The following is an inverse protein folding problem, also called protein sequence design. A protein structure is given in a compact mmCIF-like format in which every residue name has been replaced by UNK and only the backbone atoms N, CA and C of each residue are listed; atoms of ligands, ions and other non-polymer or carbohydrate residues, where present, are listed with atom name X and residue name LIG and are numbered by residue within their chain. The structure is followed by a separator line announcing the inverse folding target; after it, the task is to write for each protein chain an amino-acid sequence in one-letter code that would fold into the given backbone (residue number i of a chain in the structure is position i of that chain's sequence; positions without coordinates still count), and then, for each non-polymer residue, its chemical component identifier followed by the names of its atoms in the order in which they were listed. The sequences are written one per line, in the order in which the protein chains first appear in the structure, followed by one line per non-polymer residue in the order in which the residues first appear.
data_IF_335019641453
#
_entry.id   IF_335019641453
#
_cell.length_a   1.000
_cell.length_b   1.000
_cell.length_c   1.000
_cell.angle_alpha   90.00
_cell.angle_beta   90.00
_cell.angle_gamma   90.00
#
_symmetry.space_group_name_H-M   'P 1'
#
loop_
_entity.id
_entity.type
_entity.pdbx_description
1 polymer ?
#
# COMPACT_ATOMS: atom_id res chain seq x y z
N UNK A 1 -11.96 -34.92 -6.15
CA UNK A 1 -10.62 -34.22 -6.09
C UNK A 1 -10.92 -33.16 -5.63
N UNK A 2 -10.64 -32.48 -3.94
CA UNK A 2 -10.33 -31.43 -4.42
C UNK A 2 -9.52 -30.34 -5.03
N UNK A 3 -10.07 -28.99 -5.61
CA UNK A 3 -9.65 -28.09 -6.91
C UNK A 3 -7.94 -27.87 -5.84
N UNK A 4 -7.17 -28.26 -6.06
CA UNK A 4 -5.80 -27.69 -4.86
C UNK A 4 -6.19 -25.96 -5.37
N UNK A 5 -6.81 -25.38 -5.16
CA UNK A 5 -6.27 -23.82 -5.15
C UNK A 5 -5.11 -23.28 -5.15
N UNK A 6 -4.44 -22.69 -6.14
CA UNK A 6 -3.52 -22.03 -6.67
C UNK A 6 -3.07 -21.34 -5.61
N UNK A 7 -1.78 -22.21 -4.53
CA UNK A 7 -1.45 -21.08 -3.15
C UNK A 7 -0.41 -19.99 -3.88
N UNK A 8 -0.61 -18.50 -3.41
CA UNK A 8 -0.27 -16.96 -3.80
C UNK A 8 1.17 -16.98 -3.19
N UNK A 9 2.32 -16.75 -3.57
CA UNK A 9 3.14 -16.44 -3.25
C UNK A 9 2.92 -14.30 -3.32
N UNK A 10 3.18 -13.73 -2.50
CA UNK A 10 3.20 -12.14 -2.19
C UNK A 10 4.63 -11.45 -1.67
N UNK A 11 4.66 -10.78 -2.56
CA UNK A 11 6.00 -9.82 -1.71
C UNK A 11 5.03 -8.72 -1.24
N UNK A 12 5.34 -7.84 -0.17
CA UNK A 12 4.93 -6.67 0.76
C UNK A 12 6.11 -5.70 1.22
N UNK A 13 5.86 -4.98 0.83
CA UNK A 13 6.39 -3.60 1.28
C UNK A 13 6.06 -2.61 2.07
N UNK A 14 6.74 -2.10 2.87
CA UNK A 14 5.98 -1.30 3.98
C UNK A 14 5.69 -1.91 5.01
N UNK A 15 5.41 -2.91 5.55
CA UNK A 15 4.83 -3.61 6.58
C UNK A 15 5.26 -3.32 8.06
N UNK A 16 6.21 -2.38 8.37
CA UNK A 16 6.01 -0.95 9.32
C UNK A 16 5.23 -0.76 9.70
N UNK A 17 4.74 -0.26 8.25
CA UNK A 17 3.73 1.28 8.29
C UNK A 17 2.27 0.63 8.73
N UNK A 18 1.64 1.77 8.85
CA UNK A 18 -0.08 1.92 9.33
C UNK A 18 -0.46 0.51 8.70
N UNK A 19 -1.08 0.85 7.18
CA UNK A 19 -1.41 0.05 5.95
C UNK A 19 -0.74 -1.01 5.93
N UNK A 20 0.54 -1.17 5.25
CA UNK A 20 1.15 -2.18 5.12
C UNK A 20 0.92 -3.12 6.79
N UNK A 21 1.28 -3.13 7.67
CA UNK A 21 1.09 -3.99 8.77
C UNK A 21 -0.10 -4.72 9.00
N UNK A 22 -1.19 -3.91 8.33
CA UNK A 22 -2.56 -4.23 8.65
C UNK A 22 -2.54 -5.60 7.35
N UNK A 23 -2.20 -5.32 6.03
CA UNK A 23 -2.10 -6.09 5.14
C UNK A 23 -1.23 -7.18 5.59
N UNK A 24 0.27 -6.89 6.00
CA UNK A 24 1.04 -8.20 7.06
C UNK A 24 -0.04 -9.24 7.38
N UNK A 25 -0.80 -9.06 8.27
CA UNK A 25 -1.90 -9.39 9.48
C UNK A 25 -2.59 -10.32 8.48
N UNK A 26 -3.69 -9.45 7.46
CA UNK A 26 -4.45 -9.96 6.70
C UNK A 26 -3.73 -11.12 5.79
N UNK A 27 -3.08 -10.86 5.12
CA UNK A 27 -1.90 -11.97 3.87
C UNK A 27 -1.32 -13.36 4.99
N UNK A 28 -1.14 -12.94 6.23
CA UNK A 28 -0.78 -13.81 6.85
C UNK A 28 -1.75 -14.80 7.33
N UNK A 29 -2.99 -14.38 7.33
CA UNK A 29 -4.30 -15.23 7.71
C UNK A 29 -5.21 -15.97 6.63
N UNK A 30 -4.68 -15.39 5.30
CA UNK A 30 -5.40 -15.64 4.01
C UNK A 30 -4.52 -17.31 3.62
N UNK A 31 -5.66 -18.02 3.98
CA UNK A 31 -5.37 -19.72 3.59
C UNK A 31 -5.23 -20.06 2.00
N UNK A 32 -5.09 -18.77 1.25
CA UNK A 32 -4.94 -19.20 0.15
C UNK A 32 -3.52 -18.79 -0.30
N UNK A 33 -2.45 -17.82 0.48
CA UNK A 33 -1.65 -16.99 0.08
C UNK A 33 -0.28 -18.43 1.24
N UNK A 34 0.22 -19.00 0.46
CA UNK A 34 1.43 -19.74 1.02
C UNK A 34 2.50 -19.06 1.51
N UNK A 35 2.95 -17.95 0.88
CA UNK A 35 4.30 -17.36 1.73
C UNK A 35 4.15 -15.94 1.64
N UNK A 36 4.54 -15.16 2.34
CA UNK A 36 4.62 -13.86 2.31
C UNK A 36 5.96 -13.56 2.52
N UNK A 37 6.92 -12.45 1.57
CA UNK A 37 7.87 -11.79 1.51
C UNK A 37 7.85 -10.86 1.93
N UNK A 38 8.50 -10.30 3.17
CA UNK A 38 8.29 -8.92 3.66
C UNK A 38 9.91 -8.29 3.12
N UNK A 39 9.94 -7.69 2.73
CA UNK A 39 11.24 -6.28 1.75
C UNK A 39 11.03 -5.41 3.16
N UNK A 40 11.98 -5.43 4.21
CA UNK A 40 12.36 -4.07 5.22
C UNK A 40 13.66 -3.78 4.80
N UNK A 41 13.88 -2.69 5.69
CA UNK A 41 15.19 -2.05 5.57
C UNK A 41 15.59 -2.51 7.26
N UNK A 42 14.94 -2.77 8.11
CA UNK A 42 14.78 -3.52 9.49
C UNK A 42 14.14 -4.69 9.61
N UNK A 43 14.53 -5.94 10.94
CA UNK A 43 13.76 -6.93 11.22
C UNK A 43 12.65 -6.39 11.38
N UNK A 44 11.41 -7.58 11.33
CA UNK A 44 10.08 -7.32 11.55
C UNK A 44 9.89 -8.01 13.14
N UNK A 45 9.41 -7.57 13.95
CA UNK A 45 8.97 -8.02 15.17
C UNK A 45 8.05 -9.14 15.52
N UNK A 46 7.56 -9.58 14.12
CA UNK A 46 6.37 -10.75 13.88
C UNK A 46 6.99 -11.62 13.78
N UNK A 47 6.94 -13.15 14.30
CA UNK A 47 7.62 -14.28 13.32
C UNK A 47 5.87 -14.94 12.97
N UNK A 48 6.13 -16.23 11.94
CA UNK A 48 5.13 -16.51 11.39
C UNK A 48 5.99 -17.50 10.42
N UNK A 49 4.95 -18.93 10.00
CA UNK A 49 5.28 -19.75 9.18
C UNK A 49 5.50 -19.54 8.02
N UNK A 50 4.59 -18.88 7.15
CA UNK A 50 4.18 -17.74 6.04
C UNK A 50 5.16 -16.94 5.94
N UNK A 51 5.73 -16.30 6.91
CA UNK A 51 6.55 -15.11 6.70
C UNK A 51 8.29 -15.09 6.63
N UNK A 52 8.38 -14.99 5.65
CA UNK A 52 10.04 -14.71 5.08
C UNK A 52 10.59 -12.66 5.19
N UNK A 53 11.18 -12.60 6.13
CA UNK A 53 11.72 -11.36 6.17
C UNK A 53 13.21 -10.96 5.32
N UNK A 54 12.87 -10.42 4.01
CA UNK A 54 14.06 -9.97 3.43
C UNK A 54 14.72 -8.28 3.79
N UNK A 55 15.72 -8.60 4.01
CA UNK A 55 16.55 -6.98 4.61
C UNK A 55 16.98 -6.52 3.27
N UNK A 56 16.67 -5.73 2.66
CA UNK A 56 16.78 -5.27 1.31
C UNK A 56 16.94 -3.27 1.53
N UNK A 57 18.03 -2.87 0.81
CA UNK A 57 18.11 -1.71 0.48
C UNK A 57 17.59 -1.26 -0.46
N UNK A 58 16.29 -0.55 -0.49
CA UNK A 58 15.79 -0.05 -2.05
C UNK A 58 16.17 0.64 -2.92
N UNK A 59 17.55 0.98 -2.87
CA UNK A 59 18.08 1.52 -3.93
C UNK A 59 19.37 0.48 -4.62
N UNK A 60 19.03 -0.81 -3.80
CA UNK A 60 19.93 -1.70 -4.78
C UNK A 60 19.37 -3.18 -4.54
N UNK A 61 18.14 -3.36 -4.47
CA UNK A 61 17.30 -4.25 -4.87
C UNK A 61 18.55 -5.83 -4.81
N UNK A 62 18.13 -6.71 -4.07
CA UNK A 62 18.36 -8.07 -4.62
C UNK A 62 17.74 -8.78 -5.30
N UNK A 63 17.94 -10.03 -6.02
CA UNK A 63 17.05 -10.59 -6.85
C UNK A 63 16.17 -11.25 -5.74
N UNK A 64 14.79 -11.03 -6.29
CA UNK A 64 13.72 -11.32 -5.39
C UNK A 64 13.25 -12.67 -5.95
N UNK A 65 12.63 -13.61 -4.98
CA UNK A 65 11.87 -14.56 -5.18
C UNK A 65 11.02 -14.47 -5.88
N UNK A 66 10.47 -16.10 -6.64
CA UNK A 66 9.75 -16.02 -7.52
C UNK A 66 7.84 -15.88 -6.83
N UNK A 67 7.42 -14.57 -7.09
CA UNK A 67 6.10 -13.98 -6.49
C UNK A 67 4.88 -13.93 -7.00
N UNK A 68 3.74 -14.30 -7.23
CA UNK A 68 2.53 -13.70 -7.81
C UNK A 68 2.06 -12.67 -7.80
N UNK A 69 2.20 -11.85 -6.66
CA UNK A 69 1.57 -10.42 -6.45
C UNK A 69 2.87 -9.85 -5.47
N UNK A 70 2.37 -8.23 -5.56
CA UNK A 70 3.71 -7.64 -5.14
C UNK A 70 2.27 -6.66 -4.27
N UNK A 71 2.69 -6.18 -2.98
CA UNK A 71 2.10 -5.07 -2.37
C UNK A 71 2.88 -3.83 -2.23
N UNK A 72 2.78 -2.71 -2.55
CA UNK A 72 3.55 -1.71 -2.32
C UNK A 72 2.71 -0.68 -1.34
N UNK A 73 3.14 -0.62 -0.21
CA UNK A 73 3.01 0.21 0.80
C UNK A 73 4.09 0.61 1.28
N UNK A 74 4.91 1.38 0.42
CA UNK A 74 5.92 2.12 1.08
C UNK A 74 5.36 3.33 0.83
N UNK A 75 5.79 4.41 1.51
CA UNK A 75 5.27 5.79 2.20
C UNK A 75 6.19 6.60 2.91
N UNK A 76 6.14 7.72 3.39
CA UNK A 76 6.77 8.82 4.07
C UNK A 76 5.91 10.14 3.96
N UNK A 77 6.09 10.91 4.88
CA UNK A 77 5.93 12.35 4.97
C UNK A 77 6.88 13.40 4.81
N UNK A 78 6.57 14.51 3.46
CA UNK A 78 7.76 15.43 3.51
C UNK A 78 8.56 15.76 4.71
N UNK A 79 7.49 16.26 6.13
CA UNK A 79 8.03 16.36 7.12
C UNK A 79 9.45 15.32 7.57
N UNK A 80 8.90 13.95 7.43
CA UNK A 80 9.56 13.30 7.94
C UNK A 80 10.78 12.25 7.19
N UNK A 81 10.58 13.16 5.50
CA UNK A 81 11.82 12.76 4.36
C UNK A 81 12.88 13.90 4.45
N UNK A 82 12.08 14.93 5.21
CA UNK A 82 13.32 16.52 5.06
C UNK A 82 13.41 16.94 3.48
N UNK A 83 13.23 16.31 2.65
CA UNK A 83 13.30 17.07 1.45
C UNK A 83 12.43 16.38 0.33
N UNK A 84 11.88 17.35 -0.63
CA UNK A 84 11.05 16.76 -2.01
C UNK A 84 12.11 15.25 -2.18
N UNK A 85 12.87 15.82 -2.58
CA UNK A 85 13.88 14.72 -3.25
C UNK A 85 14.06 13.43 -2.65
N UNK A 86 14.03 13.25 -1.05
CA UNK A 86 13.59 12.55 -0.11
C UNK A 86 12.63 11.78 -0.24
N UNK A 87 11.54 12.42 -0.01
CA UNK A 87 10.19 12.23 -0.69
C UNK A 87 9.65 11.09 -1.69
N UNK A 88 10.23 11.96 -3.00
CA UNK A 88 10.21 11.30 -4.60
C UNK A 88 11.14 10.03 -4.27
N UNK A 89 12.18 9.58 -3.70
CA UNK A 89 12.91 8.52 -3.79
C UNK A 89 12.06 7.45 -2.94
N UNK A 90 11.23 7.77 -1.62
CA UNK A 90 10.72 6.58 -1.52
C UNK A 90 9.29 6.37 -2.19
N UNK A 91 8.19 7.70 -2.20
CA UNK A 91 6.77 7.41 -2.44
C UNK A 91 6.99 7.24 -3.56
N UNK A 92 8.11 7.63 -4.63
CA UNK A 92 8.03 6.90 -6.46
C UNK A 92 9.02 5.82 -6.68
N UNK A 93 9.92 6.24 -6.69
CA UNK A 93 11.65 5.65 -7.13
C UNK A 93 11.45 4.15 -6.46
N UNK A 94 11.36 3.83 -4.82
CA UNK A 94 11.65 2.58 -4.31
C UNK A 94 10.08 2.12 -4.99
N UNK A 95 9.05 2.34 -4.47
CA UNK A 95 8.26 1.20 -5.11
C UNK A 95 8.22 0.63 -6.50
N UNK A 96 8.47 1.71 -7.35
CA UNK A 96 8.60 1.65 -8.75
C UNK A 96 9.78 0.92 -9.38
N UNK A 97 10.90 0.65 -8.20
CA UNK A 97 12.05 -0.27 -8.21
C UNK A 97 11.86 -1.57 -7.75
N UNK A 98 10.58 -1.65 -6.88
CA UNK A 98 10.16 -2.96 -6.07
C UNK A 98 8.94 -3.45 -7.29
N UNK A 99 8.41 -2.75 -7.91
CA UNK A 99 7.34 -3.09 -8.60
C UNK A 99 8.29 -4.16 -9.81
N UNK A 100 9.28 -3.28 -10.59
CA UNK A 100 10.04 -3.77 -11.78
C UNK A 100 10.70 -5.38 -11.28
N UNK A 101 11.39 -4.84 -10.33
CA UNK A 101 11.93 -6.51 -9.56
C UNK A 101 10.65 -7.20 -9.61
N UNK A 102 9.68 -7.16 -8.96
CA UNK A 102 8.53 -8.05 -8.52
C UNK A 102 8.34 -8.57 -10.13
N UNK A 103 8.24 -7.78 -10.75
CA UNK A 103 7.40 -8.04 -11.79
C UNK A 103 8.64 -9.12 -12.44
N UNK A 104 9.59 -8.83 -12.88
CA UNK A 104 10.76 -9.60 -13.28
C UNK A 104 11.34 -11.05 -12.87
N UNK A 105 10.57 -11.05 -11.20
CA UNK A 105 10.73 -12.34 -10.51
C UNK A 105 9.25 -13.10 -10.94
N UNK A 106 8.31 -12.57 -11.77
CA UNK A 106 6.95 -12.99 -11.97
C UNK A 106 5.92 -12.84 -11.47
N UNK A 107 6.02 -11.20 -10.62
CA UNK A 107 4.15 -10.84 -10.04
C UNK A 107 3.92 -10.30 -11.41
N UNK A 108 2.51 -10.39 -11.42
CA UNK A 108 1.63 -10.27 -12.28
C UNK A 108 0.56 -9.47 -11.95
N UNK A 109 0.56 -9.26 -10.96
CA UNK A 109 -0.79 -8.36 -9.98
C UNK A 109 -0.15 -7.55 -9.00
N UNK A 110 -0.44 -6.25 -8.87
CA UNK A 110 -0.05 -5.47 -8.30
C UNK A 110 -0.75 -4.59 -7.44
N UNK A 111 -0.64 -4.42 -6.34
CA UNK A 111 -1.83 -3.67 -5.17
C UNK A 111 -0.83 -2.34 -5.26
N UNK A 112 -1.58 -1.35 -4.91
CA UNK A 112 -0.70 -0.07 -4.51
C UNK A 112 -1.47 0.46 -3.31
N UNK A 113 -1.02 1.14 -2.50
CA UNK A 113 -1.06 2.47 -1.85
C UNK A 113 -1.27 3.94 -1.94
N UNK A 114 -1.98 4.38 -2.39
CA UNK A 114 -1.64 5.50 -3.33
C UNK A 114 -2.31 6.98 -2.61
N UNK A 115 -2.75 7.65 -3.03
CA UNK A 115 -3.57 8.97 -1.92
C UNK A 115 -5.06 9.03 -2.86
N UNK A 116 -5.78 10.00 -2.35
CA UNK A 116 -6.70 10.86 -2.84
C UNK A 116 -6.15 11.94 -3.66
N UNK A 117 -6.94 12.09 -4.83
CA UNK A 117 -5.72 13.20 -5.76
C UNK A 117 -4.79 13.16 -6.05
N UNK A 118 -4.27 12.10 -6.29
CA UNK A 118 -3.13 11.78 -7.12
C UNK A 118 -3.39 11.74 -9.02
N UNK A 119 -2.25 12.61 -9.40
CA UNK A 119 -2.43 13.32 -10.46
C UNK A 119 -1.24 13.64 -10.83
N UNK A 120 -0.38 12.92 -12.05
CA UNK A 120 0.74 12.99 -12.62
C UNK A 120 0.64 14.76 -13.02
N UNK A 121 -0.65 15.27 -13.21
CA UNK A 121 -0.40 16.89 -13.59
C UNK A 121 -0.45 17.76 -12.85
N UNK A 122 -0.84 16.88 -11.27
CA UNK A 122 -1.24 18.30 -10.34
C UNK A 122 0.25 19.36 -10.32
N UNK A 123 -0.31 20.47 -9.62
CA UNK A 123 0.76 21.76 -9.38
C UNK A 123 1.24 20.88 -7.89
N UNK A 124 0.35 20.54 -7.21
CA UNK A 124 0.94 20.24 -6.04
C UNK A 124 2.28 18.88 -5.68
N UNK A 125 3.15 19.53 -5.53
CA UNK A 125 4.06 17.76 -5.29
C UNK A 125 3.82 17.04 -5.09
N UNK A 126 2.94 16.57 -3.77
CA UNK A 126 2.97 15.37 -3.48
C UNK A 126 1.88 14.76 -3.86
N UNK A 127 0.58 15.35 -4.79
CA UNK A 127 -0.25 14.88 -5.80
C UNK A 127 0.65 14.02 -7.24
N UNK A 128 1.18 15.32 -7.18
CA UNK A 128 1.82 15.13 -8.80
C UNK A 128 3.18 13.68 -8.67
N UNK A 129 3.61 13.55 -7.37
CA UNK A 129 4.88 12.40 -7.14
C UNK A 129 3.74 11.46 -7.13
N UNK A 130 2.79 10.98 -6.56
CA UNK A 130 1.71 10.10 -6.20
C UNK A 130 1.03 9.40 -7.72
N UNK A 131 0.74 10.54 -8.74
CA UNK A 131 -0.03 10.25 -9.68
C UNK A 131 1.30 9.84 -10.76
N UNK A 132 2.55 10.19 -10.74
CA UNK A 132 3.11 9.95 -11.57
C UNK A 132 3.47 8.18 -11.12
N UNK A 133 3.28 7.99 -10.00
CA UNK A 133 4.22 6.07 -10.01
C UNK A 133 2.74 5.62 -10.45
N UNK A 134 1.94 6.15 -10.21
CA UNK A 134 0.34 5.43 -10.29
C UNK A 134 0.02 5.50 -12.10
N UNK A 135 0.68 6.73 -13.00
CA UNK A 135 1.08 6.53 -14.53
C UNK A 135 2.01 5.11 -14.97
N UNK A 136 2.98 5.45 -14.10
CA UNK A 136 4.28 4.25 -14.10
C UNK A 136 4.44 2.86 -14.49
N UNK A 137 3.52 2.56 -13.12
CA UNK A 137 2.76 1.15 -13.09
C UNK A 137 1.79 0.54 -14.06
N UNK A 138 0.68 2.00 -14.18
CA UNK A 138 -0.31 1.71 -15.45
C UNK A 138 0.21 1.19 -16.85
N UNK A 139 1.36 1.93 -16.98
CA UNK A 139 2.36 1.50 -18.11
C UNK A 139 3.41 -0.08 -18.11
N UNK A 140 2.84 -0.61 -17.08
CA UNK A 140 3.46 -2.35 -17.18
C UNK A 140 2.41 -2.76 -17.58
N UNK A 141 3.26 -4.22 -18.13
CA UNK A 141 2.58 -5.35 -18.42
C UNK A 141 2.18 -6.57 -17.32
N UNK A 142 0.75 -5.96 -16.88
CA UNK A 142 0.46 -6.08 -15.21
C UNK A 142 -1.27 -7.07 -15.71
N UNK A 143 -1.56 -8.30 -15.57
CA UNK A 143 -2.95 -8.70 -15.08
C UNK A 143 -3.53 -8.00 -14.56
N UNK A 144 -2.78 -7.57 -13.52
CA UNK A 144 -4.18 -6.78 -12.71
C UNK A 144 -3.60 -5.53 -11.38
N UNK A 145 -3.62 -3.89 -11.74
CA UNK A 145 -3.14 -3.38 -10.96
C UNK A 145 -4.41 -2.33 -10.04
N UNK A 146 -4.04 -2.40 -8.96
CA UNK A 146 -5.34 -2.34 -7.87
C UNK A 146 -4.84 -1.26 -7.44
N UNK A 147 -5.08 -0.05 -6.93
CA UNK A 147 -4.67 1.40 -6.89
C UNK A 147 -5.71 1.89 -5.67
N UNK A 148 -5.40 2.06 -4.61
CA UNK A 148 -6.26 2.33 -3.36
C UNK A 148 -6.18 3.61 -3.08
N UNK A 149 -6.81 4.84 -3.22
CA UNK A 149 -6.68 6.15 -2.83
C UNK A 149 -7.41 6.51 -1.94
N UNK A 150 -6.83 6.32 -0.65
CA UNK A 150 -7.23 6.81 0.27
C UNK A 150 -7.28 8.48 0.49
N UNK A 151 -7.99 8.63 1.38
CA UNK A 151 -8.05 10.60 1.77
C UNK A 151 -7.26 10.60 3.17
N UNK A 152 -8.24 10.78 3.83
CA UNK A 152 -7.86 10.65 5.44
C UNK A 152 -7.55 9.46 6.04
N UNK A 153 -6.55 8.82 6.75
CA UNK A 153 -6.58 7.74 7.52
C UNK A 153 -7.08 8.38 8.97
N UNK A 154 -7.89 7.75 9.58
CA UNK A 154 -8.53 7.53 11.11
C UNK A 154 -7.66 7.16 11.38
N UNK A 155 -7.00 6.28 11.94
CA UNK A 155 -5.94 5.52 12.93
C UNK A 155 -5.18 6.70 13.67
N UNK A 156 -4.78 6.84 14.51
CA UNK A 156 -3.37 7.64 15.43
C UNK A 156 -2.40 6.80 15.10
N UNK A 157 -1.05 7.07 14.35
CA UNK A 157 0.23 7.05 14.87
C UNK A 157 1.19 6.88 16.09
N UNK A 158 0.23 6.24 17.16
CA UNK A 158 0.74 6.12 18.09
C UNK A 158 1.40 5.27 18.46
N UNK A 159 3.01 5.32 18.02
CA UNK A 159 3.52 4.05 18.79
C UNK A 159 4.62 4.06 17.44
N UNK A 160 4.79 4.73 16.85
CA UNK A 160 5.84 4.52 15.58
C UNK A 160 6.62 5.89 15.99
N UNK A 161 7.05 6.33 16.98
CA UNK A 161 7.90 7.33 17.10
C UNK A 161 8.18 8.75 16.19
N UNK A 162 7.40 9.09 15.39
CA UNK A 162 7.21 9.77 14.51
C UNK A 162 6.00 11.09 15.16
N UNK A 163 6.95 12.44 15.21
CA UNK A 163 6.00 13.73 15.92
C UNK A 163 5.04 13.63 15.01
N UNK A 164 3.36 13.89 15.93
CA UNK A 164 2.44 13.70 15.23
C UNK A 164 2.26 15.07 14.25
N UNK A 165 1.16 14.73 13.14
CA UNK A 165 0.72 16.29 12.16
C UNK A 165 0.10 16.88 12.86
N UNK A 166 0.60 17.90 13.16
CA UNK A 166 0.02 18.97 14.02
C UNK A 166 -0.81 19.96 13.83
N UNK A 167 -1.09 19.46 12.12
CA UNK A 167 -2.46 19.64 11.27
C UNK A 167 -3.22 18.84 11.13
N UNK A 168 -2.90 17.55 11.97
CA UNK A 168 -4.32 16.65 12.27
C UNK A 168 -5.02 16.41 13.33
N UNK A 169 -4.54 17.33 14.37
CA UNK A 169 -5.00 17.39 15.67
C UNK A 169 -5.86 18.22 15.95
N UNK A 170 -6.18 19.26 15.20
CA UNK A 170 -7.30 20.12 15.21
C UNK A 170 -8.37 19.82 13.82
N UNK A 171 -7.56 19.14 13.01
CA UNK A 171 -8.55 18.79 12.16
C UNK A 171 -9.14 17.00 11.97
N UNK A 172 -9.23 16.55 12.91
CA UNK A 172 -9.77 14.91 12.83
C UNK A 172 -11.03 15.01 13.50
N UNK A 173 -11.52 15.60 14.78
CA UNK A 173 -12.48 16.15 15.42
C UNK A 173 -13.74 16.81 14.19
N UNK A 174 -12.81 18.07 13.52
CA UNK A 174 -13.84 18.87 12.50
C UNK A 174 -14.25 18.12 11.12
N UNK A 175 -13.15 17.13 10.91
CA UNK A 175 -13.20 16.41 9.84
C UNK A 175 -14.27 15.15 10.04
N UNK A 176 -14.33 14.33 10.65
CA UNK A 176 -15.30 13.87 11.49
C UNK A 176 -16.58 13.96 11.80
N UNK A 177 -17.03 15.18 12.05
CA UNK A 177 -18.42 15.48 12.14
C UNK A 177 -18.71 16.31 11.14
N UNK A 178 -18.08 16.64 9.80
CA UNK A 178 -18.14 17.22 8.64
C UNK A 178 -18.03 15.96 7.72
N UNK A 179 -17.80 14.28 7.77
CA UNK A 179 -17.76 13.25 7.11
C UNK A 179 -19.19 13.02 6.47
N UNK A 180 -20.41 13.13 6.84
CA UNK A 180 -21.17 12.74 5.89
C UNK A 180 -21.85 14.06 5.19
N UNK A 181 -20.76 15.00 4.81
CA UNK A 181 -21.07 16.57 3.89
C UNK A 181 -19.90 16.25 2.80
N UNK A 182 -18.98 15.79 3.42
CA UNK A 182 -17.86 15.51 2.34
C UNK A 182 -17.97 14.27 0.99
N UNK A 183 -17.63 14.58 -0.46
CA UNK A 183 -17.40 13.28 -1.34
C UNK A 183 -17.43 12.59 -0.87
N UNK A 184 -17.43 11.75 -1.25
CA UNK A 184 -17.52 9.80 -0.62
C UNK A 184 -15.19 9.94 -1.29
N UNK A 185 -15.18 10.26 -2.22
CA UNK A 185 -13.85 10.16 -2.30
C UNK A 185 -12.46 10.89 -1.46
N UNK A 186 -13.32 11.84 -0.41
CA UNK A 186 -12.67 12.83 0.90
C UNK A 186 -13.12 11.85 2.35
N UNK A 187 -13.31 11.19 1.94
CA UNK A 187 -14.40 10.36 3.33
C UNK A 187 -13.04 9.89 4.16
N UNK A 188 -12.85 10.21 5.06
CA UNK A 188 -11.39 9.37 6.05
C UNK A 188 -11.93 7.86 6.22
N UNK A 189 -11.34 6.90 6.41
CA UNK A 189 -10.73 5.74 6.02
C UNK A 189 -9.78 4.97 6.72
N UNK A 190 -10.16 4.01 7.46
CA UNK A 190 -8.96 3.04 8.68
C UNK A 190 -7.91 2.37 8.04
N UNK A 191 -7.07 2.03 8.28
CA UNK A 191 -5.85 2.00 7.51
C UNK A 191 -6.33 0.03 7.36
N UNK A 192 -6.71 -0.89 8.35
CA UNK A 192 -7.20 -1.77 8.45
C UNK A 192 -8.39 -1.90 6.75
N UNK A 193 -9.36 -1.12 6.97
CA UNK A 193 -10.06 -1.30 5.25
C UNK A 193 -9.28 -0.82 4.20
N UNK A 194 -8.81 0.05 4.12
CA UNK A 194 -7.63 0.12 2.90
C UNK A 194 -6.52 -1.68 2.74
N UNK A 195 -6.16 -1.96 3.78
CA UNK A 195 -5.41 -3.22 3.77
C UNK A 195 -5.85 -4.04 3.21
N UNK A 196 -6.98 -4.30 3.59
CA UNK A 196 -8.66 -5.71 3.59
C UNK A 196 -8.75 -5.53 1.86
N UNK A 197 -9.13 -3.66 1.64
CA UNK A 197 -9.32 -3.74 0.63
C UNK A 197 -7.96 -4.36 -0.81
N UNK A 198 -7.22 -3.90 -0.49
CA UNK A 198 -6.48 -4.53 -1.51
C UNK A 198 -6.30 -5.68 -1.21
N UNK A 199 -5.99 -6.34 -0.14
CA UNK A 199 -5.92 -7.95 0.16
C UNK A 199 -6.83 -8.65 -0.49
N UNK A 200 -8.42 -8.31 -0.70
CA UNK A 200 -9.53 -8.86 -1.19
C UNK A 200 -9.31 -8.38 -2.68
N UNK A 201 -9.02 -7.45 -3.04
CA UNK A 201 -8.94 -7.64 -4.12
C UNK A 201 -8.53 -7.60 -5.39
N UNK A 202 -7.05 -7.22 -5.15
CA UNK A 202 -5.63 -7.97 -6.11
C UNK A 202 -5.92 -9.32 -6.65
N UNK A 203 -6.11 -10.34 -5.81
CA UNK A 203 -6.04 -11.58 -6.65
C UNK A 203 -7.09 -12.09 -7.56
N UNK A 204 -8.66 -11.36 -7.18
CA UNK A 204 -9.51 -11.50 -8.11
C UNK A 204 -9.52 -10.56 -9.64
N UNK A 205 -9.20 -9.36 -9.42
CA UNK A 205 -8.97 -8.49 -10.63
C UNK A 205 -8.24 -9.04 -11.48
N UNK A 206 -8.79 -7.72 -12.48
CA UNK A 206 -8.03 -8.29 -13.82
C UNK A 206 -8.13 -6.16 -14.69
N UNK A 207 -6.88 -5.89 -15.24
CA UNK A 207 -6.66 -4.52 -15.93
C UNK A 207 -6.48 -3.62 -14.65
N UNK A 208 -6.67 -2.22 -14.37
CA UNK A 208 -6.38 -1.71 -13.92
C UNK A 208 -7.92 -1.18 -13.01
N UNK A 209 -7.65 -0.95 -11.63
CA UNK A 209 -8.96 -0.81 -10.48
C UNK A 209 -8.14 0.16 -9.41
N UNK A 210 -9.49 0.86 -9.45
CA UNK A 210 -9.01 2.15 -8.71
C UNK A 210 -10.03 2.41 -7.50
N UNK A 211 -9.47 2.39 -6.28
CA UNK A 211 -10.39 2.08 -4.78
C UNK A 211 -10.23 3.49 -4.74
N UNK A 212 -11.93 4.16 -4.49
CA UNK A 212 -11.84 5.17 -3.33
C UNK A 212 -12.08 5.03 -2.43
N UNK A 213 -12.24 6.27 -1.73
CA UNK A 213 -11.87 5.95 -0.21
C UNK A 213 -13.24 5.16 0.52
N UNK A 214 -14.07 5.92 -0.31
CA UNK A 214 -15.67 5.33 0.24
C UNK A 214 -15.67 3.63 0.19
N UNK A 215 -15.06 3.22 -1.23
CA UNK A 215 -15.56 2.31 -1.18
C UNK A 215 -14.32 1.44 -0.34
N UNK A 216 -13.33 1.28 -0.08
CA UNK A 216 -12.37 0.48 0.81
C UNK A 216 -13.24 1.04 2.00
N UNK A 217 -13.91 1.69 2.33
CA UNK A 217 -14.64 2.02 4.01
C UNK A 217 -15.76 0.69 3.86
N UNK A 218 -16.65 1.00 2.78
CA UNK A 218 -17.69 -0.54 2.30
C UNK A 218 -17.00 -1.54 2.71
N UNK A 219 -15.84 -2.22 1.77
CA UNK A 219 -15.52 -3.17 2.16
C UNK A 219 -14.58 -3.62 3.36
N UNK A 220 -13.82 -2.58 3.89
CA UNK A 220 -13.56 -2.84 5.37
C UNK A 220 -14.49 -2.52 6.28
N UNK A 221 -16.31 -2.67 6.16
CA UNK A 221 -17.30 -2.82 7.13
C UNK A 221 -17.59 -4.40 6.94
N UNK A 222 -17.57 -5.18 5.94
CA UNK A 222 -17.91 -6.21 5.37
C UNK A 222 -17.67 -7.62 6.26
N UNK A 223 -17.49 -7.31 7.37
CA UNK A 223 -16.20 -7.87 8.29
C UNK A 223 -15.29 -7.51 9.45
#
# INVERSE_FOLDING_TARGET
MPVQEKQRHVLLTGATGLVGGQMLQALLSDPSVAQVHALSRRPLAVSHPKLQVHLADFNHLPALPQTDEVYLALGTTIKVAGSQAAFRAVDHDANLAVARAAVAAGARRVGLVSAAAANARSSMFYNRVKGELEDALKAMDLTALVIAQPSLLLDHRNGLGQPPRIGEILSIPIARLLAPLLPGTYRPVHARAVALALVQTVPTAHGVVVLASDTMAKIGQAH
#
